data_IF_007805999220
#
_entry.id   IF_007805999220
#
_cell.length_a   1.000
_cell.length_b   1.000
_cell.length_c   1.000
_cell.angle_alpha   90.00
_cell.angle_beta   90.00
_cell.angle_gamma   90.00
#
_symmetry.space_group_name_H-M   'P 1'
#
loop_
_entity.id
_entity.type
_entity.pdbx_description
1 polymer ?
#
# COMPACT_ATOMS: atom_id res chain seq x y z
N UNK A 1 -22.27 -3.80 13.65
CA UNK A 1 -20.84 -3.56 13.32
C UNK A 1 -20.17 -4.57 12.46
N UNK A 2 -19.64 -3.84 11.60
CA UNK A 2 -19.20 -4.92 10.64
C UNK A 2 -17.36 -4.57 10.64
N UNK A 3 -17.63 -5.88 11.64
CA UNK A 3 -15.97 -5.93 12.21
C UNK A 3 -15.17 -6.17 10.51
N UNK A 4 -13.71 -5.71 10.80
CA UNK A 4 -12.73 -6.04 9.90
C UNK A 4 -13.00 -7.23 9.58
N UNK A 5 -13.23 -7.56 7.65
CA UNK A 5 -13.14 -8.99 7.94
C UNK A 5 -11.74 -9.72 8.30
N UNK A 6 -12.05 -10.63 8.58
CA UNK A 6 -10.88 -11.82 9.07
C UNK A 6 -9.92 -11.36 8.04
N UNK A 7 -9.76 -11.28 6.65
CA UNK A 7 -9.31 -11.80 5.39
C UNK A 7 -8.29 -10.75 5.53
N UNK A 8 -8.38 -9.24 5.93
CA UNK A 8 -7.32 -7.95 5.62
C UNK A 8 -5.82 -8.70 6.34
N UNK A 9 -6.02 -9.10 7.72
CA UNK A 9 -4.58 -9.72 7.99
C UNK A 9 -3.95 -11.05 7.18
N UNK A 10 -4.71 -11.69 6.66
CA UNK A 10 -4.38 -12.50 5.67
C UNK A 10 -4.11 -12.34 4.05
N UNK A 11 -3.96 -11.21 3.99
CA UNK A 11 -4.05 -10.73 2.36
C UNK A 11 -2.50 -10.79 2.37
N UNK A 12 -2.05 -12.59 1.46
CA UNK A 12 -1.14 -12.04 0.84
C UNK A 12 -0.45 -10.99 -0.71
N UNK A 13 0.49 -10.09 -0.15
CA UNK A 13 0.78 -8.82 -0.61
C UNK A 13 1.77 -9.16 -1.13
N UNK A 14 2.84 -10.79 -1.28
CA UNK A 14 3.70 -11.03 -2.06
C UNK A 14 3.02 -11.70 -3.91
N UNK A 15 1.34 -12.29 -3.11
CA UNK A 15 1.01 -12.03 -4.80
C UNK A 15 0.53 -10.89 -5.37
N UNK A 16 0.65 -9.91 -4.66
CA UNK A 16 0.27 -8.79 -5.84
C UNK A 16 1.52 -8.11 -6.45
N UNK A 17 2.53 -8.56 -5.62
CA UNK A 17 3.69 -8.27 -6.61
C UNK A 17 4.25 -8.85 -7.74
N UNK A 18 3.67 -10.59 -7.90
CA UNK A 18 4.14 -11.70 -8.93
C UNK A 18 3.15 -10.87 -10.15
N UNK A 19 1.57 -10.47 -9.84
CA UNK A 19 0.90 -10.36 -10.31
C UNK A 19 0.91 -8.82 -11.51
N UNK A 20 1.78 -8.21 -11.09
CA UNK A 20 2.15 -6.98 -12.19
C UNK A 20 2.58 -6.84 -12.87
N UNK A 21 1.65 -6.56 -13.72
CA UNK A 21 2.40 -7.05 -15.50
C UNK A 21 3.38 -5.69 -15.75
N UNK A 22 3.89 -6.11 -16.92
CA UNK A 22 4.96 -5.40 -17.64
C UNK A 22 4.22 -4.26 -18.11
N UNK A 23 4.25 -2.96 -17.88
CA UNK A 23 3.30 -1.83 -18.79
C UNK A 23 3.92 -1.99 -20.27
N UNK A 24 2.81 -1.14 -21.13
CA UNK A 24 3.71 -0.73 -22.68
C UNK A 24 5.09 0.33 -22.24
N UNK A 25 5.30 0.12 -23.25
CA UNK A 25 7.08 1.32 -23.33
C UNK A 25 6.35 2.56 -23.41
N UNK A 26 5.56 2.99 -23.15
CA UNK A 26 4.95 4.58 -23.34
C UNK A 26 4.32 5.05 -21.79
N UNK A 27 4.51 3.64 -20.73
CA UNK A 27 4.55 4.17 -19.62
C UNK A 27 5.75 4.19 -18.38
N UNK A 28 6.57 5.47 -18.69
CA UNK A 28 7.82 5.26 -18.22
C UNK A 28 8.10 5.01 -16.44
N UNK A 29 6.97 5.70 -15.64
CA UNK A 29 6.70 5.27 -14.48
C UNK A 29 6.20 3.95 -14.36
N UNK A 30 5.56 3.30 -14.74
CA UNK A 30 5.15 2.32 -14.19
C UNK A 30 6.55 1.30 -14.69
N UNK A 31 6.88 1.70 -15.78
CA UNK A 31 8.45 0.36 -15.45
C UNK A 31 9.07 0.60 -14.95
N UNK A 32 9.15 1.85 -14.33
CA UNK A 32 10.60 1.54 -13.00
C UNK A 32 9.75 0.47 -11.71
N UNK A 33 8.49 0.69 -11.47
CA UNK A 33 8.00 -0.44 -10.75
C UNK A 33 8.33 -2.02 -10.52
N UNK A 34 7.88 -1.91 -12.23
CA UNK A 34 8.20 -3.20 -12.80
C UNK A 34 9.84 -3.71 -12.14
N UNK A 35 10.24 -2.78 -12.60
CA UNK A 35 12.26 -3.15 -12.55
C UNK A 35 12.54 -3.19 -11.31
N UNK A 36 11.83 -2.61 -10.20
CA UNK A 36 12.23 -2.81 -9.16
C UNK A 36 11.59 -3.86 -7.76
N UNK A 37 10.93 -4.82 -8.67
CA UNK A 37 10.20 -5.64 -8.09
C UNK A 37 11.02 -6.64 -6.91
N UNK A 38 12.07 -6.84 -7.32
CA UNK A 38 12.58 -7.92 -5.77
C UNK A 38 13.16 -7.06 -4.81
N UNK A 39 13.38 -5.50 -5.11
CA UNK A 39 13.64 -4.55 -4.19
C UNK A 39 12.14 -4.22 -3.46
N UNK A 40 11.58 -3.71 -4.11
CA UNK A 40 9.93 -3.87 -3.32
C UNK A 40 9.46 -4.49 -2.17
N UNK A 41 9.69 -6.18 -2.69
CA UNK A 41 9.55 -7.48 -1.99
C UNK A 41 10.50 -7.64 -0.66
N UNK A 42 12.02 -7.38 -0.62
CA UNK A 42 13.08 -7.08 0.04
C UNK A 42 12.77 -5.63 1.15
N UNK A 43 12.15 -4.79 1.11
CA UNK A 43 11.30 -3.38 1.83
C UNK A 43 10.91 -3.75 2.43
N UNK A 44 9.19 -4.55 1.47
CA UNK A 44 7.74 -5.00 2.25
C UNK A 44 8.45 -6.47 3.56
N UNK A 45 9.70 -7.11 3.28
CA UNK A 45 9.77 -7.53 4.42
C UNK A 45 10.37 -6.87 5.53
N UNK A 46 11.29 -6.42 5.10
CA UNK A 46 11.41 -5.60 6.13
C UNK A 46 10.39 -4.34 7.09
N UNK A 47 9.86 -3.96 6.32
CA UNK A 47 8.34 -3.23 6.90
C UNK A 47 7.68 -3.91 7.56
N UNK A 48 7.27 -5.30 7.22
CA UNK A 48 6.89 -6.58 8.32
C UNK A 48 7.37 -6.65 9.24
N UNK A 49 8.63 -6.60 9.64
CA UNK A 49 9.83 -6.79 10.13
C UNK A 49 9.67 -5.82 11.65
N UNK A 50 9.97 -4.33 11.10
CA UNK A 50 10.10 -3.39 11.66
C UNK A 50 8.58 -3.37 12.07
N UNK A 51 7.46 -3.55 11.86
CA UNK A 51 6.33 -3.25 12.27
C UNK A 51 6.11 -4.38 13.20
N UNK A 52 5.94 -5.22 13.71
CA UNK A 52 6.35 -6.45 14.19
C UNK A 52 7.17 -5.75 15.80
N UNK A 53 8.17 -5.49 15.17
CA UNK A 53 8.96 -5.20 16.51
C UNK A 53 8.84 -3.58 16.98
N UNK A 54 7.42 -2.96 16.78
CA UNK A 54 6.97 -1.79 17.07
C UNK A 54 8.43 -0.78 16.76
N UNK A 55 9.04 -0.76 15.38
CA UNK A 55 10.47 0.22 15.10
C UNK A 55 10.17 0.22 13.77
N UNK A 56 8.62 0.89 13.44
CA UNK A 56 8.96 1.59 12.17
C UNK A 56 9.64 2.86 11.99
N UNK A 57 9.81 3.66 12.81
CA UNK A 57 10.85 4.92 13.07
C UNK A 57 12.10 4.19 12.31
N UNK A 58 12.93 3.38 12.51
CA UNK A 58 14.36 2.36 11.97
C UNK A 58 13.96 2.17 10.90
N UNK A 59 12.94 2.26 9.75
CA UNK A 59 12.58 1.45 8.85
C UNK A 59 14.03 1.61 7.74
N UNK A 60 14.94 1.15 7.47
CA UNK A 60 15.81 1.39 5.98
C UNK A 60 14.70 1.65 4.48
N UNK A 61 15.58 2.99 4.33
CA UNK A 61 14.75 3.47 2.59
C UNK A 61 15.83 2.36 2.01
N UNK A 62 15.61 1.79 0.89
CA UNK A 62 16.27 1.91 -0.28
C UNK A 62 16.56 2.00 -1.34
N UNK A 63 18.16 2.75 -1.73
CA UNK A 63 18.54 3.49 -2.61
C UNK A 63 17.82 3.49 -3.96
N UNK A 64 17.59 1.81 -4.33
CA UNK A 64 16.99 1.98 -5.58
C UNK A 64 15.64 1.73 -5.84
N UNK A 65 15.23 1.98 -4.66
CA UNK A 65 13.06 2.68 -4.72
C UNK A 65 13.27 3.64 -4.79
N UNK A 66 14.48 4.30 -4.10
CA UNK A 66 14.35 5.85 -4.23
C UNK A 66 14.39 6.56 -5.72
N UNK A 67 15.29 5.93 -6.34
CA UNK A 67 15.54 5.76 -7.69
C UNK A 67 14.55 5.55 -9.00
N UNK A 68 13.57 4.53 -8.38
CA UNK A 68 12.28 4.96 -9.34
C UNK A 68 11.63 5.74 -9.26
N UNK A 69 11.95 6.25 -8.07
CA UNK A 69 10.79 7.58 -8.29
C UNK A 69 9.69 7.87 -7.30
N UNK A 70 9.19 8.86 -6.33
CA UNK A 70 7.79 8.79 -6.09
C UNK A 70 6.39 8.68 -6.92
N UNK A 71 6.91 9.90 -7.81
CA UNK A 71 5.67 9.71 -8.77
C UNK A 71 5.28 8.19 -9.69
N UNK A 72 6.75 7.63 -9.37
CA UNK A 72 6.26 6.16 -10.25
C UNK A 72 5.10 5.24 -9.15
N UNK A 73 5.46 5.11 -8.53
CA UNK A 73 4.33 4.38 -7.00
C UNK A 73 2.92 5.17 -6.68
N UNK A 74 3.13 6.52 -6.83
CA UNK A 74 1.74 7.39 -7.11
C UNK A 74 1.06 6.74 -8.15
N UNK A 75 1.16 6.59 -9.10
CA UNK A 75 0.74 6.61 -10.50
C UNK A 75 0.22 5.03 -10.51
N UNK A 76 1.25 3.99 -10.28
CA UNK A 76 1.19 2.63 -9.57
C UNK A 76 -0.11 3.03 -8.87
N UNK A 77 -0.26 3.26 -8.05
CA UNK A 77 -1.54 3.35 -6.66
C UNK A 77 -2.85 3.85 -7.23
N UNK A 78 -2.16 5.12 -7.95
CA UNK A 78 -4.03 5.60 -8.54
C UNK A 78 -4.20 5.18 -9.61
N UNK A 79 -3.35 4.50 -11.02
CA UNK A 79 -3.41 3.79 -12.20
C UNK A 79 -4.15 2.05 -11.90
N UNK A 80 -4.86 1.80 -10.92
CA UNK A 80 -5.00 0.19 -10.98
C UNK A 80 -5.09 -0.65 -11.77
N UNK A 81 -6.66 0.23 -12.54
CA UNK A 81 -6.80 -1.07 -14.02
C UNK A 81 -5.49 -1.76 -14.51
N UNK A 82 -4.30 -1.09 -14.61
CA UNK A 82 -2.95 -1.57 -15.31
C UNK A 82 -2.54 -2.40 -14.40
N UNK A 83 -3.06 -2.51 -13.60
CA UNK A 83 -1.61 -3.71 -12.43
C UNK A 83 -2.52 -4.69 -12.02
N UNK A 84 -3.52 -4.50 -11.15
CA UNK A 84 -4.36 -5.31 -10.70
C UNK A 84 -5.79 -4.18 -9.96
N UNK A 85 -7.39 -5.09 -10.09
CA UNK A 85 -8.08 -4.81 -9.14
C UNK A 85 -7.91 -5.24 -7.94
N UNK A 86 -6.84 -5.59 -6.93
CA UNK A 86 -6.35 -5.61 -5.76
C UNK A 86 -7.11 -4.78 -5.05
N UNK A 87 -6.35 -3.33 -5.05
CA UNK A 87 -6.95 -2.33 -4.00
C UNK A 87 -8.24 -1.91 -4.33
N UNK A 88 -9.00 -1.62 -5.71
CA UNK A 88 -10.29 -1.57 -6.05
C UNK A 88 -11.32 -2.47 -4.76
N UNK A 89 -10.45 -3.80 -5.24
CA UNK A 89 -11.39 -4.80 -4.11
C UNK A 89 -11.43 -4.80 -2.73
N UNK A 90 -9.75 -4.48 -2.26
CA UNK A 90 -9.22 -4.39 -1.16
C UNK A 90 -10.32 -2.84 -0.37
N UNK A 91 -10.59 -1.66 -1.01
CA UNK A 91 -10.99 -0.87 -0.79
C UNK A 91 -13.26 -1.00 -0.55
N UNK A 92 -13.16 -1.91 -1.38
CA UNK A 92 -14.31 -2.32 -1.31
C UNK A 92 -15.05 -3.14 -0.36
N UNK A 93 -14.04 -4.33 -0.24
CA UNK A 93 -14.57 -5.48 0.99
C UNK A 93 -13.84 -5.19 2.13
N UNK A 94 -13.17 -4.58 2.21
CA UNK A 94 -12.62 -3.50 3.75
C UNK A 94 -12.77 -2.37 4.20
N UNK A 95 -13.60 -1.78 3.89
CA UNK A 95 -14.51 -0.68 4.85
C UNK A 95 -14.95 -1.39 5.85
N UNK A 96 -14.68 -1.31 6.78
CA UNK A 96 -14.85 -1.11 8.69
C UNK A 96 -16.42 0.30 8.98
N UNK A 97 -17.03 0.06 9.31
CA UNK A 97 -17.75 1.06 10.27
C UNK A 97 -17.02 1.79 11.14
N UNK A 98 -15.93 1.17 11.37
CA UNK A 98 -15.35 1.99 12.43
C UNK A 98 -13.47 2.64 12.22
N UNK A 99 -13.38 3.83 12.79
CA UNK A 99 -12.28 4.12 12.33
C UNK A 99 -11.13 3.80 13.15
N UNK A 100 -10.01 3.11 12.86
CA UNK A 100 -8.72 2.84 12.98
C UNK A 100 -7.82 4.53 13.68
N UNK A 101 -7.97 5.60 13.35
CA UNK A 101 -7.97 7.06 13.47
C UNK A 101 -8.12 7.47 14.69
N UNK A 102 -9.69 7.47 14.57
CA UNK A 102 -9.88 8.68 15.97
C UNK A 102 -11.70 8.02 16.68
N UNK A 103 -11.81 6.13 15.98
CA UNK A 103 -12.61 5.52 16.53
C UNK A 103 -14.26 5.51 16.43
N UNK A 104 -14.62 6.67 15.58
CA UNK A 104 -15.39 7.19 14.92
C UNK A 104 -16.57 6.10 14.17
N UNK A 105 -17.52 6.25 13.74
CA UNK A 105 -18.13 4.87 13.66
C UNK A 105 -18.94 4.91 11.81
N UNK A 106 -18.05 5.54 11.08
CA UNK A 106 -18.16 5.82 9.93
C UNK A 106 -16.92 6.09 8.65
N UNK A 107 -15.97 4.94 9.00
CA UNK A 107 -14.96 4.77 8.30
C UNK A 107 -15.55 4.51 6.69
N UNK A 108 -15.52 4.94 5.79
CA UNK A 108 -15.28 5.14 4.56
C UNK A 108 -14.48 4.60 3.17
N UNK A 109 -12.91 5.28 4.02
CA UNK A 109 -12.12 5.26 3.14
C UNK A 109 -11.20 4.58 3.85
N UNK A 110 -10.25 4.26 3.15
CA UNK A 110 -8.72 3.59 4.05
C UNK A 110 -7.48 5.02 3.45
N UNK A 111 -7.09 5.19 4.75
CA UNK A 111 -5.53 5.48 4.97
C UNK A 111 -4.36 4.61 4.68
N UNK A 112 -3.28 5.59 4.97
CA UNK A 112 -1.95 4.96 5.32
C UNK A 112 -0.77 5.22 6.19
N UNK A 113 -0.92 3.93 6.65
CA UNK A 113 -0.21 4.11 8.24
C UNK A 113 0.96 4.38 8.31
N UNK A 114 2.04 4.09 7.10
CA UNK A 114 2.72 4.77 6.59
C UNK A 114 2.53 5.74 5.50
N UNK A 115 2.87 7.20 5.52
CA UNK A 115 1.96 8.56 4.67
C UNK A 115 3.17 7.88 3.21
N UNK A 116 1.87 8.23 2.20
CA UNK A 116 2.51 7.60 0.81
C UNK A 116 3.32 8.45 0.03
N UNK A 117 3.78 9.74 0.79
CA UNK A 117 4.19 10.62 0.32
C UNK A 117 6.15 10.47 1.01
N UNK A 118 6.06 9.62 1.97
CA UNK A 118 7.35 9.86 2.52
C UNK A 118 7.90 8.31 2.48
N UNK A 119 6.83 7.52 1.98
CA UNK A 119 7.04 5.79 1.90
C UNK A 119 6.10 5.57 0.29
N UNK A 120 6.03 6.26 -0.37
CA UNK A 120 5.22 5.98 -1.58
C UNK A 120 4.94 4.58 -1.91
N UNK A 121 6.20 4.11 -2.11
CA UNK A 121 6.67 1.87 -2.10
C UNK A 121 5.49 1.67 -1.53
N UNK A 122 5.30 1.94 -0.17
CA UNK A 122 3.97 1.09 0.59
C UNK A 122 2.81 1.32 0.17
N UNK A 123 2.45 1.88 -0.51
CA UNK A 123 1.12 3.08 -0.73
C UNK A 123 -0.34 1.84 -1.16
N UNK A 124 0.57 0.71 -1.48
CA UNK A 124 -0.46 -0.26 -2.59
C UNK A 124 -0.32 -1.73 -1.62
N UNK A 125 0.43 -2.04 -0.49
CA UNK A 125 0.70 -2.94 0.57
C UNK A 125 -0.59 -2.91 0.96
N UNK A 126 -0.97 -3.80 1.51
CA UNK A 126 -2.70 -3.76 2.23
C UNK A 126 -1.95 -3.93 3.82
N UNK A 127 -1.48 -4.13 4.26
CA UNK A 127 -1.04 -3.87 5.23
C UNK A 127 -0.05 -2.63 6.00
N UNK A 128 -0.37 -1.77 4.96
CA UNK A 128 -0.17 -0.22 5.04
C UNK A 128 -1.27 0.46 4.89
N UNK A 129 -2.17 -0.45 4.52
CA UNK A 129 -3.78 0.21 4.33
C UNK A 129 -4.72 0.16 5.65
N UNK A 130 -5.72 1.14 6.32
CA UNK A 130 -6.38 0.91 7.11
C UNK A 130 -7.60 1.71 7.27
N UNK A 131 -8.74 1.09 7.71
CA UNK A 131 -10.32 2.49 7.70
C UNK A 131 -10.09 2.96 8.38
N UNK A 132 -10.34 4.35 7.84
CA UNK A 132 -10.60 5.68 8.37
C UNK A 132 -12.07 6.05 7.91
N UNK A 133 -12.11 7.66 8.60
CA UNK A 133 -13.03 8.77 8.31
C UNK A 133 -12.33 9.68 7.98
N UNK A 134 -13.25 10.90 7.53
CA UNK A 134 -12.55 12.16 6.94
C UNK A 134 -11.99 12.64 7.75
N UNK A 135 -11.36 12.17 9.45
CA UNK A 135 -10.88 12.94 10.36
C UNK A 135 -8.65 13.19 9.90
N UNK A 136 -8.72 12.41 8.77
CA UNK A 136 -7.16 12.60 8.99
C UNK A 136 -7.24 13.19 6.90
N UNK A 137 -8.42 13.74 7.09
CA UNK A 137 -7.94 14.75 5.45
C UNK A 137 -7.32 16.08 5.67
N UNK A 138 -6.94 16.41 6.36
CA UNK A 138 -6.25 17.69 6.54
C UNK A 138 -4.89 17.78 6.42
#
# INVERSE_FOLDING_TARGET
>A
MKYINKNILDVNDFINLKIIKKPPDSHIHLSAVYKHKDDLKTSYINYIFFAKNYRLKDLPISSSIKMAGKDSFIEHYVNQKFFSDFISNFRSKNRSGFCYMCGGMNAGTLDHLLPKDNYPEFSFFSKNLIPSCDCNLK
#
